data_IF_961894737391
#
_entry.id   IF_961894737391
#
_cell.length_a   1.000
_cell.length_b   1.000
_cell.length_c   1.000
_cell.angle_alpha   90.00
_cell.angle_beta   90.00
_cell.angle_gamma   90.00
#
_symmetry.space_group_name_H-M   'P 1'
#
loop_
_entity.id
_entity.type
_entity.pdbx_description
1 polymer ?
#
# COMPACT_ATOMS: atom_id res chain seq x y z
N UNK A 1 -29.89 -33.55 -21.44
CA UNK A 1 -28.09 -33.74 -21.88
C UNK A 1 -27.58 -32.16 -21.35
N UNK A 2 -27.31 -32.11 -20.34
CA UNK A 2 -26.18 -31.33 -19.47
C UNK A 2 -24.81 -31.24 -20.46
N UNK A 3 -24.81 -30.16 -21.32
CA UNK A 3 -23.61 -29.73 -21.90
C UNK A 3 -22.24 -29.88 -20.76
N UNK A 4 -21.52 -31.05 -20.70
CA UNK A 4 -19.73 -30.73 -19.93
C UNK A 4 -19.56 -29.86 -21.02
N UNK A 5 -19.16 -28.51 -20.10
CA UNK A 5 -17.95 -27.60 -20.57
C UNK A 5 -16.68 -27.91 -20.70
N UNK A 6 -16.38 -28.50 -21.71
CA UNK A 6 -14.66 -29.08 -22.13
C UNK A 6 -14.30 -27.76 -21.41
N UNK A 7 -13.54 -28.33 -20.02
CA UNK A 7 -12.09 -27.73 -19.28
C UNK A 7 -11.01 -27.68 -20.96
N UNK A 8 -10.82 -26.77 -21.25
CA UNK A 8 -9.20 -26.86 -22.04
C UNK A 8 -8.56 -27.11 -21.11
N UNK A 9 -7.93 -28.05 -21.22
CA UNK A 9 -6.37 -28.06 -20.60
C UNK A 9 -5.60 -27.40 -21.43
N UNK A 10 -5.27 -26.16 -20.59
CA UNK A 10 -3.94 -25.15 -20.81
C UNK A 10 -2.59 -26.12 -21.11
N UNK A 11 -2.23 -26.42 -22.20
CA UNK A 11 -1.02 -27.06 -22.48
C UNK A 11 0.38 -26.67 -22.28
N UNK A 12 0.23 -25.37 -21.82
CA UNK A 12 1.53 -24.84 -21.42
C UNK A 12 1.32 -23.95 -19.79
N UNK A 13 2.49 -24.25 -19.64
CA UNK A 13 2.55 -23.61 -17.54
C UNK A 13 1.70 -21.96 -17.74
N UNK A 14 1.11 -21.58 -16.61
CA UNK A 14 1.03 -20.44 -16.67
C UNK A 14 2.16 -19.45 -16.02
N UNK A 15 3.08 -18.81 -17.01
CA UNK A 15 4.03 -18.46 -16.94
C UNK A 15 4.22 -16.94 -16.56
N UNK A 16 2.67 -16.37 -16.29
CA UNK A 16 1.99 -14.90 -15.88
C UNK A 16 2.51 -15.07 -14.33
N UNK A 17 2.35 -16.08 -13.78
CA UNK A 17 2.88 -15.88 -11.92
C UNK A 17 4.37 -15.41 -11.82
N UNK A 18 4.95 -15.39 -12.54
CA UNK A 18 6.33 -15.09 -12.93
C UNK A 18 6.60 -13.75 -12.47
N UNK A 19 5.26 -13.25 -13.28
CA UNK A 19 5.73 -11.13 -13.25
C UNK A 19 5.00 -10.73 -11.94
N UNK A 20 4.39 -11.82 -10.99
CA UNK A 20 3.34 -11.46 -9.73
C UNK A 20 4.85 -11.55 -8.49
N UNK A 21 5.52 -12.68 -8.77
CA UNK A 21 6.36 -12.55 -8.03
C UNK A 21 7.67 -11.64 -8.26
N UNK A 22 8.69 -11.10 -9.40
CA UNK A 22 8.93 -10.31 -9.56
C UNK A 22 8.49 -8.70 -9.28
N UNK A 23 7.44 -8.29 -9.43
CA UNK A 23 6.36 -7.37 -8.81
C UNK A 23 6.70 -7.19 -7.22
N UNK A 24 7.15 -8.26 -6.16
CA UNK A 24 6.68 -8.38 -4.97
C UNK A 24 8.55 -7.81 -4.72
N UNK A 25 9.68 -8.33 -5.69
CA UNK A 25 11.01 -7.77 -5.30
C UNK A 25 10.68 -6.15 -5.85
N UNK A 26 10.45 -6.03 -7.23
CA UNK A 26 10.45 -4.58 -7.27
C UNK A 26 9.82 -3.43 -6.77
N UNK A 27 8.68 -4.01 -5.98
CA UNK A 27 8.49 -2.71 -4.85
C UNK A 27 8.74 -2.92 -3.30
N UNK A 28 9.62 -4.14 -3.08
CA UNK A 28 9.71 -4.37 -1.74
C UNK A 28 11.60 -3.92 -1.49
N UNK A 29 11.94 -3.86 -2.39
CA UNK A 29 13.22 -3.32 -2.05
C UNK A 29 13.64 -1.46 -2.06
N UNK A 30 13.16 -1.01 -2.99
CA UNK A 30 12.86 0.41 -2.46
C UNK A 30 12.22 1.26 -1.26
N UNK A 31 10.93 0.06 -1.35
CA UNK A 31 9.99 0.20 -0.26
C UNK A 31 11.17 0.54 1.40
N UNK A 32 12.02 -0.76 1.36
CA UNK A 32 12.86 -0.99 2.51
C UNK A 32 13.78 -0.21 2.59
N UNK A 33 14.43 0.52 1.64
CA UNK A 33 15.50 1.59 1.45
C UNK A 33 14.95 3.12 1.77
N UNK A 34 13.49 2.91 2.24
CA UNK A 34 13.22 3.87 2.32
C UNK A 34 12.31 4.27 3.55
N UNK A 35 12.58 3.16 3.93
CA UNK A 35 12.10 2.59 5.74
C UNK A 35 13.27 2.55 6.54
N UNK A 36 14.34 2.09 6.10
CA UNK A 36 15.78 3.08 6.40
C UNK A 36 16.03 3.54 6.40
N UNK A 37 16.47 4.43 5.44
CA UNK A 37 16.16 6.30 5.68
C UNK A 37 16.03 6.46 6.76
N UNK A 38 14.59 6.69 6.89
CA UNK A 38 14.00 7.02 7.75
C UNK A 38 13.84 6.79 9.33
N UNK A 39 14.53 5.65 9.64
CA UNK A 39 14.38 4.80 10.66
C UNK A 39 15.36 5.33 11.87
N UNK A 40 15.14 6.45 12.76
CA UNK A 40 16.09 6.96 13.73
C UNK A 40 17.24 6.25 13.86
N UNK A 41 18.41 6.54 13.68
CA UNK A 41 20.07 6.46 14.81
C UNK A 41 19.72 5.82 16.10
N UNK A 42 18.74 6.19 17.43
CA UNK A 42 18.41 5.89 18.22
C UNK A 42 17.16 4.93 18.73
N UNK A 43 16.85 4.23 17.18
CA UNK A 43 15.81 2.81 17.35
C UNK A 43 15.81 1.66 17.20
N UNK A 44 16.73 1.20 17.70
CA UNK A 44 17.06 -0.33 17.34
C UNK A 44 16.22 -1.18 17.17
N UNK A 45 14.66 -1.23 18.42
CA UNK A 45 14.13 -1.67 18.08
C UNK A 45 13.47 -1.20 16.38
N UNK A 46 13.10 -0.08 16.17
CA UNK A 46 12.60 -0.03 15.14
C UNK A 46 14.00 -0.76 14.18
N UNK A 47 14.68 -0.70 13.75
CA UNK A 47 16.02 -0.99 12.87
C UNK A 47 15.89 -2.84 12.55
N UNK A 48 15.65 -3.08 13.72
CA UNK A 48 15.33 -5.09 13.87
C UNK A 48 14.38 -5.00 13.06
N UNK A 49 13.12 -5.00 12.91
CA UNK A 49 11.39 -4.72 12.40
C UNK A 49 11.72 -4.44 11.04
N UNK A 50 12.85 -3.35 10.90
CA UNK A 50 12.89 -3.42 9.08
C UNK A 50 14.10 -4.32 9.21
N UNK A 51 15.17 -4.62 9.49
CA UNK A 51 15.65 -5.46 9.38
C UNK A 51 15.41 -7.11 9.11
N UNK A 52 14.35 -7.63 10.00
CA UNK A 52 13.83 -8.78 9.77
C UNK A 52 12.52 -8.72 8.68
N UNK A 53 12.58 -7.69 8.16
CA UNK A 53 11.57 -7.74 6.71
C UNK A 53 12.26 -7.67 5.36
N UNK A 54 13.66 -7.27 5.52
CA UNK A 54 14.43 -7.05 4.40
C UNK A 54 15.33 -8.36 4.54
N UNK A 55 15.65 -9.28 5.44
CA UNK A 55 16.17 -10.82 5.62
C UNK A 55 14.78 -11.74 5.01
N UNK A 56 13.54 -11.57 5.00
CA UNK A 56 12.60 -12.00 4.52
C UNK A 56 12.60 -11.73 2.78
N UNK A 57 12.96 -10.65 2.21
CA UNK A 57 12.79 -10.26 1.04
C UNK A 57 13.86 -11.00 0.24
N UNK A 58 15.35 -10.75 1.36
CA UNK A 58 16.51 -11.36 0.48
C UNK A 58 16.58 -12.71 0.33
N UNK A 59 15.92 -13.82 2.12
CA UNK A 59 15.76 -14.75 1.66
C UNK A 59 14.58 -15.57 0.32
N UNK A 60 14.01 -14.71 0.32
CA UNK A 60 12.76 -15.03 -0.95
C UNK A 60 13.33 -14.68 -2.42
N UNK A 61 14.28 -13.75 -2.70
CA UNK A 61 14.68 -13.90 -3.71
C UNK A 61 16.24 -14.51 -3.83
N UNK A 62 16.72 -15.17 -2.69
CA UNK A 62 18.05 -16.06 -2.87
C UNK A 62 17.33 -17.88 -3.35
N UNK A 63 15.76 -17.99 -2.63
CA UNK A 63 15.08 -18.82 -2.91
C UNK A 63 14.64 -19.38 -4.31
N UNK A 64 13.56 -17.82 -5.06
CA UNK A 64 13.58 -17.81 -6.04
C UNK A 64 14.95 -17.75 -7.25
N UNK A 65 15.98 -17.19 -7.39
CA UNK A 65 17.15 -17.52 -7.95
C UNK A 65 17.32 -18.40 -8.20
N UNK A 66 17.85 -19.30 -6.60
CA UNK A 66 18.31 -20.58 -6.48
C UNK A 66 17.73 -21.85 -7.21
N UNK A 67 16.31 -21.53 -7.11
CA UNK A 67 14.96 -22.59 -7.49
C UNK A 67 15.32 -22.48 -9.43
N UNK A 68 15.33 -21.69 -10.35
CA UNK A 68 15.66 -21.17 -11.20
C UNK A 68 17.20 -21.88 -11.77
N UNK A 69 17.91 -21.94 -11.16
CA UNK A 69 19.30 -22.44 -11.65
C UNK A 69 19.30 -23.49 -11.48
N UNK A 70 18.31 -24.50 -10.65
CA UNK A 70 18.62 -25.59 -10.21
C UNK A 70 17.52 -26.84 -11.34
N UNK A 71 16.36 -25.69 -11.80
CA UNK A 71 14.89 -26.48 -11.75
C UNK A 71 14.84 -26.09 -12.97
N UNK A 72 15.76 -24.69 -13.83
CA UNK A 72 14.71 -24.11 -15.24
C UNK A 72 16.13 -24.26 -16.31
N UNK A 73 16.83 -23.48 -15.78
CA UNK A 73 18.32 -23.67 -16.40
C UNK A 73 18.80 -24.70 -17.05
N UNK A 74 18.95 -26.03 -16.55
CA UNK A 74 19.42 -26.92 -17.12
C UNK A 74 18.17 -27.98 -18.25
N UNK A 75 17.08 -27.19 -17.81
CA UNK A 75 16.31 -27.74 -18.87
C UNK A 75 15.97 -26.92 -20.03
N UNK A 76 15.95 -25.64 -19.86
CA UNK A 76 15.95 -24.83 -21.10
C UNK A 76 17.41 -25.15 -22.15
N UNK A 77 18.58 -25.39 -21.67
CA UNK A 77 19.89 -25.76 -22.33
C UNK A 77 19.82 -27.18 -22.96
N UNK A 78 18.85 -27.68 -22.50
CA UNK A 78 18.77 -28.97 -23.08
C UNK A 78 17.30 -29.35 -24.35
N UNK A 79 16.47 -28.17 -24.28
CA UNK A 79 15.28 -28.52 -25.28
C UNK A 79 14.97 -27.13 -26.06
N UNK A 80 15.62 -26.05 -25.93
CA UNK A 80 15.42 -24.83 -26.40
C UNK A 80 17.19 -24.55 -27.19
N UNK A 81 16.80 -24.59 -28.58
CA UNK A 81 17.95 -24.26 -29.71
C UNK A 81 17.97 -22.72 -30.41
N UNK A 82 18.95 -22.38 -30.17
CA UNK A 82 19.74 -21.49 -29.20
C UNK A 82 19.57 -20.82 -28.21
N UNK A 83 19.53 -21.23 -26.86
CA UNK A 83 19.43 -20.40 -25.79
C UNK A 83 20.21 -20.22 -24.94
N UNK A 84 21.85 -20.68 -24.85
CA UNK A 84 23.27 -21.07 -24.08
C UNK A 84 23.20 -19.41 -24.00
N UNK A 85 22.99 -18.55 -24.79
CA UNK A 85 23.89 -17.43 -24.25
C UNK A 85 22.98 -16.45 -23.51
N UNK A 86 21.65 -17.10 -24.13
CA UNK A 86 20.62 -15.95 -22.85
C UNK A 86 20.98 -16.63 -21.27
N UNK A 87 21.19 -17.68 -20.91
CA UNK A 87 21.33 -18.64 -20.23
C UNK A 87 22.55 -18.48 -19.45
N UNK A 88 23.36 -18.14 -19.82
CA UNK A 88 25.13 -17.69 -19.41
C UNK A 88 24.28 -16.15 -18.99
N UNK A 89 23.88 -15.16 -19.62
CA UNK A 89 23.75 -14.02 -18.89
C UNK A 89 22.73 -14.19 -17.79
N UNK A 90 21.54 -14.75 -17.65
CA UNK A 90 21.09 -15.44 -16.48
C UNK A 90 21.62 -15.47 -15.30
N UNK A 91 22.37 -16.63 -15.11
CA UNK A 91 23.57 -16.61 -14.73
C UNK A 91 24.35 -15.70 -13.84
N UNK A 92 25.03 -14.99 -14.93
CA UNK A 92 25.73 -13.50 -14.42
C UNK A 92 25.53 -12.93 -13.88
N UNK A 93 23.90 -12.48 -14.52
CA UNK A 93 22.49 -11.63 -13.42
C UNK A 93 22.61 -11.98 -12.25
N UNK A 94 22.48 -13.69 -12.11
CA UNK A 94 22.23 -13.76 -10.33
C UNK A 94 23.11 -13.58 -9.59
N UNK A 95 24.66 -13.98 -10.54
CA UNK A 95 25.90 -13.83 -9.62
C UNK A 95 25.91 -12.36 -8.62
N UNK A 96 25.52 -11.49 -10.36
CA UNK A 96 25.78 -9.86 -9.26
C UNK A 96 24.64 -9.74 -8.44
N UNK A 97 23.43 -10.39 -8.78
CA UNK A 97 22.74 -9.70 -7.78
C UNK A 97 22.85 -11.08 -6.72
N UNK A 98 23.29 -11.85 -6.59
CA UNK A 98 23.84 -12.55 -5.60
C UNK A 98 25.33 -11.93 -4.46
N UNK A 99 25.88 -11.08 -4.79
CA UNK A 99 27.15 -10.53 -4.47
C UNK A 99 26.80 -9.39 -3.65
N UNK A 100 25.38 -8.44 -4.61
CA UNK A 100 25.01 -7.27 -4.18
C UNK A 100 24.09 -7.56 -2.77
N UNK A 101 23.02 -8.96 -2.55
CA UNK A 101 22.82 -9.37 -2.02
C UNK A 101 23.42 -9.83 -0.40
N UNK A 102 24.55 -10.04 -0.22
CA UNK A 102 25.28 -10.30 0.43
C UNK A 102 26.28 -8.80 1.00
N UNK A 103 26.48 -8.00 0.43
CA UNK A 103 26.77 -6.85 0.64
C UNK A 103 25.26 -5.94 1.76
N UNK A 104 24.38 -5.91 0.81
CA UNK A 104 23.11 -5.74 1.50
C UNK A 104 22.97 -6.14 3.15
N UNK A 105 23.18 -7.78 3.42
CA UNK A 105 23.23 -8.40 4.41
C UNK A 105 24.15 -8.10 5.67
N UNK A 106 25.50 -7.97 4.92
CA UNK A 106 26.72 -7.33 5.91
C UNK A 106 26.39 -6.06 6.22
N UNK A 107 26.06 -5.00 5.37
CA UNK A 107 25.18 -3.95 6.43
C UNK A 107 24.15 -3.89 7.22
N UNK A 108 23.33 -4.45 6.82
CA UNK A 108 22.32 -4.61 7.82
C UNK A 108 22.02 -5.13 8.76
N UNK A 109 23.41 -6.43 9.31
CA UNK A 109 23.95 -7.06 10.61
C UNK A 109 24.61 -5.79 11.30
N UNK A 110 25.53 -5.23 10.66
CA UNK A 110 26.15 -3.61 11.71
C UNK A 110 24.86 -2.99 12.01
N UNK A 111 23.88 -2.28 10.88
CA UNK A 111 22.71 -1.34 11.09
C UNK A 111 21.53 -2.12 12.12
N UNK A 112 21.19 -3.40 12.33
CA UNK A 112 20.24 -3.96 13.01
C UNK A 112 20.64 -3.49 14.69
N UNK A 113 22.03 -3.89 14.64
CA UNK A 113 22.59 -3.29 16.37
C UNK A 113 22.79 -2.06 16.28
N UNK A 114 23.53 -1.07 15.44
CA UNK A 114 23.55 0.44 15.51
C UNK A 114 23.61 0.82 14.62
N UNK A 115 22.32 1.48 14.76
CA UNK A 115 21.31 2.25 13.25
C UNK A 115 22.14 3.60 12.60
N UNK A 116 23.36 3.54 12.74
CA UNK A 116 24.46 4.91 12.22
C UNK A 116 24.72 4.82 10.91
N UNK A 117 24.50 3.57 10.23
CA UNK A 117 25.01 3.20 8.87
C UNK A 117 23.81 3.26 7.88
N UNK A 118 22.68 4.12 8.45
CA UNK A 118 21.81 4.00 7.37
C UNK A 118 21.53 3.68 6.31
N UNK A 119 22.57 5.33 5.99
CA UNK A 119 22.65 5.49 3.97
C UNK A 119 22.91 5.32 3.09
N UNK A 120 24.14 4.60 4.12
CA UNK A 120 25.04 2.78 3.18
C UNK A 120 23.86 1.94 2.82
N UNK A 121 23.60 1.38 4.16
CA UNK A 121 22.52 0.57 3.60
C UNK A 121 21.65 0.56 2.80
N UNK A 122 21.24 2.13 2.57
CA UNK A 122 20.19 2.34 1.71
C UNK A 122 20.33 2.55 0.52
N UNK A 123 21.51 2.89 0.01
CA UNK A 123 22.11 3.06 -1.16
C UNK A 123 22.71 1.60 -1.44
N UNK A 124 23.10 0.63 -0.86
CA UNK A 124 23.19 -0.61 -1.04
C UNK A 124 21.89 -1.67 -1.94
N UNK A 125 21.08 -1.32 -1.34
CA UNK A 125 19.87 -1.54 -1.45
C UNK A 125 18.99 -1.31 -2.72
N UNK A 126 19.46 0.26 -3.16
CA UNK A 126 19.13 1.09 -3.91
C UNK A 126 19.83 0.22 -5.71
N UNK A 127 21.18 -0.35 -5.10
CA UNK A 127 22.48 -0.99 -6.18
C UNK A 127 21.43 -2.28 -6.28
N UNK A 128 21.29 -3.21 -5.12
CA UNK A 128 20.42 -4.02 -6.21
C UNK A 128 19.11 -4.08 -6.01
N UNK A 129 18.57 -2.90 -6.08
CA UNK A 129 17.00 -2.61 -6.50
C UNK A 129 17.50 -2.73 -8.34
N UNK A 130 18.74 -1.56 -8.40
CA UNK A 130 18.59 -1.82 -10.03
C UNK A 130 19.06 -2.45 -10.95
N UNK A 131 20.48 -3.43 -10.17
CA UNK A 131 20.99 -4.92 -10.47
C UNK A 131 19.28 -5.61 -11.15
N UNK A 132 18.70 -5.81 -10.35
CA UNK A 132 17.18 -6.57 -10.08
C UNK A 132 16.78 -6.19 -10.69
N UNK A 133 16.08 -5.13 -11.31
CA UNK A 133 15.18 -4.72 -12.46
C UNK A 133 15.57 -4.81 -13.68
N UNK A 134 16.73 -4.71 -14.00
CA UNK A 134 17.34 -4.99 -15.28
C UNK A 134 17.51 -6.51 -15.53
N UNK A 135 17.59 -7.21 -14.48
CA UNK A 135 18.14 -8.73 -14.94
C UNK A 135 16.38 -8.94 -14.55
N UNK A 136 15.58 -8.80 -14.14
CA UNK A 136 13.87 -9.02 -14.32
C UNK A 136 13.05 -8.84 -15.59
N UNK A 137 13.68 -7.66 -15.88
CA UNK A 137 12.92 -7.25 -16.82
C UNK A 137 13.41 -8.34 -18.44
N UNK A 138 14.71 -8.70 -18.31
CA UNK A 138 15.49 -9.22 -19.12
C UNK A 138 15.37 -10.68 -19.12
N UNK A 139 14.51 -10.94 -17.79
CA UNK A 139 14.16 -12.71 -17.69
C UNK A 139 12.82 -12.91 -18.03
N UNK A 140 11.92 -12.10 -17.81
CA UNK A 140 10.51 -11.46 -18.78
C UNK A 140 10.95 -11.24 -20.08
N UNK A 141 11.48 -10.78 -20.83
CA UNK A 141 11.96 -10.91 -21.89
C UNK A 141 12.01 -11.82 -22.70
N UNK A 142 12.67 -12.64 -22.35
CA UNK A 142 14.03 -13.53 -22.93
C UNK A 142 13.56 -14.83 -22.73
N UNK A 143 13.53 -14.89 -21.38
CA UNK A 143 13.00 -16.41 -20.69
C UNK A 143 12.08 -17.06 -20.69
N UNK A 144 11.00 -16.37 -20.12
CA UNK A 144 10.04 -16.61 -19.51
C UNK A 144 8.75 -17.19 -21.12
N UNK A 145 9.36 -16.88 -21.89
CA UNK A 145 8.34 -17.16 -23.29
C UNK A 145 9.20 -18.44 -23.88
N UNK A 146 10.84 -18.97 -23.40
CA UNK A 146 11.36 -19.81 -23.50
C UNK A 146 10.41 -21.01 -22.44
N UNK A 147 10.58 -20.61 -21.44
CA UNK A 147 9.85 -21.20 -19.90
C UNK A 147 8.06 -22.17 -20.11
N UNK A 148 7.58 -20.96 -20.98
CA UNK A 148 6.02 -21.43 -21.85
C UNK A 148 6.02 -22.70 -22.40
N UNK A 149 7.00 -22.57 -23.77
CA UNK A 149 7.17 -23.39 -24.39
C UNK A 149 7.69 -24.64 -24.37
N UNK A 150 8.71 -24.65 -23.45
CA UNK A 150 9.40 -25.83 -23.13
C UNK A 150 10.22 -26.85 -21.96
N UNK A 151 8.76 -25.91 -20.72
CA UNK A 151 8.73 -26.19 -19.32
C UNK A 151 7.17 -26.66 -19.14
N UNK A 152 7.03 -28.32 -19.09
CA UNK A 152 5.80 -28.77 -18.71
C UNK A 152 5.21 -28.24 -17.27
N UNK A 153 3.97 -28.10 -17.78
CA UNK A 153 3.03 -27.62 -16.66
C UNK A 153 3.67 -28.42 -15.07
N UNK A 154 3.72 -29.86 -15.15
CA UNK A 154 3.75 -30.83 -14.12
C UNK A 154 5.28 -30.14 -14.05
N UNK A 155 6.09 -29.47 -14.31
CA UNK A 155 7.40 -29.18 -13.90
C UNK A 155 7.43 -28.13 -13.13
N UNK A 156 6.45 -26.75 -13.81
CA UNK A 156 6.61 -25.84 -13.42
C UNK A 156 5.50 -25.88 -11.91
N UNK A 157 4.83 -26.43 -11.64
CA UNK A 157 3.82 -26.81 -10.75
C UNK A 157 5.00 -27.15 -9.31
N UNK A 158 5.64 -28.12 -9.82
CA UNK A 158 7.10 -28.41 -8.91
C UNK A 158 7.97 -27.05 -8.45
N UNK A 159 8.19 -26.45 -9.47
CA UNK A 159 9.05 -25.71 -9.38
C UNK A 159 8.50 -24.19 -8.48
N UNK A 160 6.69 -24.30 -8.83
CA UNK A 160 6.21 -23.56 -7.49
C UNK A 160 6.56 -24.02 -5.86
N UNK A 161 5.90 -25.66 -5.85
CA UNK A 161 6.15 -25.93 -4.73
C UNK A 161 7.60 -25.99 -4.14
N UNK A 162 8.84 -26.43 -5.19
CA UNK A 162 10.29 -26.55 -4.22
C UNK A 162 10.27 -24.84 -3.84
N UNK A 163 9.69 -23.45 -4.68
CA UNK A 163 10.00 -22.55 -4.25
C UNK A 163 9.48 -21.64 -2.73
N UNK A 164 8.30 -22.74 -2.51
CA UNK A 164 7.64 -22.26 -1.08
C UNK A 164 7.88 -23.29 -0.27
N UNK A 165 8.59 -24.43 -0.25
CA UNK A 165 9.08 -25.50 0.43
C UNK A 165 10.31 -25.15 1.52
N UNK A 166 10.91 -23.82 1.02
CA UNK A 166 11.67 -22.90 1.84
C UNK A 166 11.60 -22.05 3.04
N UNK A 167 10.23 -21.83 2.86
CA UNK A 167 9.26 -21.11 4.18
C UNK A 167 8.94 -21.83 5.27
N UNK A 168 8.95 -21.29 6.21
CA UNK A 168 8.12 -21.81 7.42
C UNK A 168 6.47 -21.40 7.41
N UNK A 169 5.96 -22.08 8.16
CA UNK A 169 4.32 -21.49 8.02
C UNK A 169 4.05 -20.31 8.53
N UNK A 170 4.99 -19.07 9.27
CA UNK A 170 4.92 -17.77 9.51
C UNK A 170 5.12 -17.25 8.56
N UNK A 171 6.14 -17.66 7.63
CA UNK A 171 7.31 -16.80 6.57
C UNK A 171 5.74 -17.09 5.11
N UNK A 172 5.33 -18.60 5.02
CA UNK A 172 3.90 -18.59 4.41
C UNK A 172 2.88 -18.11 4.43
N UNK A 173 2.65 -17.16 5.79
CA UNK A 173 1.05 -16.67 5.86
C UNK A 173 2.02 -14.91 5.58
N UNK A 174 3.11 -14.65 5.79
CA UNK A 174 4.06 -13.53 4.77
C UNK A 174 4.03 -13.16 3.80
N UNK A 175 4.20 -14.26 2.71
CA UNK A 175 4.64 -14.33 1.41
C UNK A 175 3.28 -14.39 0.98
N UNK A 176 2.26 -15.36 1.02
CA UNK A 176 0.80 -14.83 0.85
C UNK A 176 0.21 -13.55 0.90
N UNK A 177 0.35 -13.32 2.01
CA UNK A 177 0.00 -11.44 2.46
C UNK A 177 0.48 -10.44 1.57
N UNK A 178 2.44 -10.17 0.86
CA UNK A 178 2.61 -9.62 -0.06
C UNK A 178 2.13 -9.75 -1.08
N UNK A 179 2.13 -11.01 -2.03
CA UNK A 179 1.38 -11.89 -3.33
C UNK A 179 0.32 -10.99 -3.29
N UNK A 180 -0.79 -11.14 -1.99
CA UNK A 180 -2.13 -10.59 -2.42
C UNK A 180 -2.34 -9.12 -3.22
N UNK A 181 -1.35 -8.43 -1.48
CA UNK A 181 -0.59 -7.14 -1.70
C UNK A 181 -0.78 -6.60 -3.39
N UNK A 182 0.47 -7.19 -3.83
CA UNK A 182 0.96 -6.61 -5.05
C UNK A 182 0.03 -7.23 -6.40
N UNK A 183 -0.66 -8.02 -6.31
CA UNK A 183 -1.42 -8.47 -7.64
C UNK A 183 -2.97 -8.42 -7.45
N UNK A 184 -3.46 -8.29 -8.68
CA UNK A 184 -4.76 -7.85 -8.89
C UNK A 184 -5.87 -9.58 -8.35
N UNK A 185 -6.85 -9.73 -8.06
CA UNK A 185 -8.22 -10.10 -7.58
C UNK A 185 -8.16 -11.16 -8.35
N UNK A 186 -7.77 -11.58 -9.91
CA UNK A 186 -7.89 -12.80 -10.94
C UNK A 186 -6.35 -13.23 -10.72
N UNK A 187 -5.01 -12.31 -10.45
CA UNK A 187 -3.80 -12.76 -10.53
C UNK A 187 -3.83 -13.39 -9.12
N UNK A 188 -4.36 -13.06 -8.01
CA UNK A 188 -4.12 -13.87 -6.67
C UNK A 188 -4.72 -14.83 -6.79
N UNK A 189 -5.78 -15.41 -7.64
CA UNK A 189 -6.85 -16.65 -7.56
C UNK A 189 -5.84 -17.39 -8.16
N UNK A 190 -5.03 -17.27 -9.00
CA UNK A 190 -3.99 -18.64 -9.85
C UNK A 190 -3.43 -19.13 -8.42
N UNK A 191 -2.54 -18.13 -7.46
CA UNK A 191 -2.11 -18.43 -6.26
C UNK A 191 -3.06 -19.48 -5.38
N UNK A 192 -4.15 -18.60 -4.75
CA UNK A 192 -5.06 -18.66 -3.94
C UNK A 192 -5.85 -20.25 -4.39
N UNK A 193 -6.55 -20.39 -5.42
CA UNK A 193 -7.58 -21.50 -5.74
C UNK A 193 -7.14 -22.89 -5.65
N UNK A 194 -5.71 -23.05 -5.82
CA UNK A 194 -5.11 -24.70 -5.89
C UNK A 194 -4.84 -24.83 -4.27
N UNK A 195 -5.08 -24.04 -3.57
CA UNK A 195 -4.89 -24.43 -2.16
C UNK A 195 -5.92 -25.20 -1.58
N UNK A 196 -6.18 -26.11 -0.18
CA UNK A 196 -7.16 -26.77 0.01
C UNK A 196 -7.87 -25.52 0.96
N UNK A 197 -9.39 -26.21 0.64
CA UNK A 197 -10.66 -25.03 1.18
C UNK A 197 -9.98 -24.84 2.42
N UNK A 198 -9.59 -25.08 3.62
CA UNK A 198 -9.72 -25.01 5.15
C UNK A 198 -8.46 -24.07 5.30
N UNK A 199 -7.49 -23.53 4.29
CA UNK A 199 -5.86 -22.75 3.99
C UNK A 199 -6.95 -21.43 3.72
N UNK A 200 -7.99 -21.57 2.63
CA UNK A 200 -8.54 -20.47 1.74
C UNK A 200 -9.67 -19.78 3.01
N UNK A 201 -10.22 -20.49 3.66
CA UNK A 201 -10.91 -19.98 4.55
C UNK A 201 -10.07 -19.25 6.28
N UNK A 202 -9.44 -19.95 6.47
CA UNK A 202 -8.27 -19.49 7.67
C UNK A 202 -7.14 -18.19 7.01
N UNK A 203 -7.46 -18.14 5.61
CA UNK A 203 -6.52 -16.62 4.97
C UNK A 203 -7.50 -15.88 5.41
N UNK A 204 -8.62 -16.11 4.69
CA UNK A 204 -9.87 -14.93 4.64
C UNK A 204 -10.64 -14.35 6.37
N UNK A 205 -10.55 -15.21 7.14
CA UNK A 205 -10.90 -14.94 8.34
C UNK A 205 -9.74 -14.32 9.31
N UNK A 206 -8.45 -15.03 9.00
CA UNK A 206 -7.35 -14.56 10.26
C UNK A 206 -6.38 -14.00 9.25
N UNK A 207 -6.00 -14.84 8.42
CA UNK A 207 -4.45 -14.94 7.28
C UNK A 207 -4.23 -13.03 7.33
N UNK A 208 -5.38 -12.35 6.62
CA UNK A 208 -5.44 -10.95 6.03
C UNK A 208 -5.11 -10.06 7.31
N UNK A 209 -6.14 -10.17 8.48
CA UNK A 209 -5.54 -9.47 9.62
C UNK A 209 -4.13 -9.43 10.41
N UNK A 210 -3.57 -11.01 10.30
CA UNK A 210 -2.64 -11.05 10.89
C UNK A 210 -1.10 -10.34 10.05
N UNK A 211 -1.35 -10.74 8.53
CA UNK A 211 -0.43 -9.71 7.31
C UNK A 211 -0.71 -8.31 7.55
N UNK A 212 -1.94 -8.28 7.63
CA UNK A 212 -2.28 -6.01 7.55
C UNK A 212 -1.65 -5.61 9.25
N UNK A 213 -1.43 -6.28 10.13
CA UNK A 213 -0.98 -6.17 11.09
C UNK A 213 0.63 -6.25 11.72
N UNK A 214 1.13 -7.11 10.57
CA UNK A 214 2.63 -7.92 10.53
C UNK A 214 3.19 -6.51 9.54
N UNK A 215 2.40 -6.16 8.53
CA UNK A 215 3.15 -4.70 7.38
C UNK A 215 3.26 -3.59 8.25
N UNK A 216 2.11 -3.29 8.78
CA UNK A 216 1.84 -2.42 9.36
C UNK A 216 3.06 -1.92 10.43
N UNK A 217 3.39 -2.99 11.26
CA UNK A 217 4.60 -3.16 12.21
C UNK A 217 5.74 -2.72 11.07
N UNK A 218 6.03 -3.40 10.47
CA UNK A 218 6.76 -3.21 9.39
C UNK A 218 7.31 -1.72 8.61
N UNK A 219 5.69 -0.87 8.14
CA UNK A 219 5.80 0.48 7.51
C UNK A 219 6.28 1.25 8.33
N UNK A 220 5.61 0.95 10.35
CA UNK A 220 5.42 1.94 10.75
C UNK A 220 4.10 2.83 11.04
N UNK A 221 3.83 3.88 11.54
CA UNK A 221 2.95 4.65 11.47
C UNK A 221 2.78 6.36 10.27
N UNK A 222 3.54 5.64 9.15
CA UNK A 222 3.22 6.02 7.78
C UNK A 222 1.94 5.30 7.53
N UNK A 223 0.43 5.69 7.91
CA UNK A 223 -0.63 6.03 6.71
C UNK A 223 -0.44 6.53 5.35
N UNK A 224 -0.96 6.74 4.67
CA UNK A 224 -1.36 7.22 3.04
C UNK A 224 -0.45 6.71 1.81
N UNK A 225 -0.96 5.49 1.79
CA UNK A 225 -0.38 4.98 0.46
C UNK A 225 -1.52 4.10 -0.45
N UNK A 226 -1.68 2.51 -0.07
CA UNK A 226 -2.30 1.88 -0.97
C UNK A 226 -3.92 1.46 -0.71
N UNK A 227 -3.94 1.01 0.62
CA UNK A 227 -5.00 0.72 1.29
C UNK A 227 -6.18 1.94 1.39
N UNK A 228 -6.02 2.91 1.18
CA UNK A 228 -6.75 4.42 1.37
C UNK A 228 -7.84 4.48 -0.58
N UNK A 229 -7.11 4.06 -1.49
CA UNK A 229 -7.02 3.83 -2.57
C UNK A 229 -8.32 2.82 -3.27
N UNK A 230 -8.55 1.88 -1.95
CA UNK A 230 -9.65 1.23 -1.92
C UNK A 230 -11.15 0.35 -1.05
N UNK A 231 -10.46 1.17 0.04
CA UNK A 231 -11.08 1.61 1.16
C UNK A 231 -12.42 2.89 1.55
N UNK A 232 -11.71 3.64 0.52
CA UNK A 232 -12.64 5.37 0.88
C UNK A 232 -14.37 5.27 1.15
N UNK A 233 -14.72 4.66 0.25
CA UNK A 233 -16.56 4.48 0.05
C UNK A 233 -17.11 3.68 1.40
N UNK A 234 -16.39 2.55 1.75
CA UNK A 234 -17.42 1.82 2.88
C UNK A 234 -16.92 2.36 4.00
N UNK A 235 -15.90 2.99 4.03
CA UNK A 235 -15.70 3.26 6.06
C UNK A 235 -16.42 4.62 5.98
N UNK A 236 -15.99 5.78 5.29
CA UNK A 236 -16.92 6.68 5.37
C UNK A 236 -18.53 6.18 5.59
N UNK A 237 -19.28 5.26 4.70
CA UNK A 237 -20.38 4.70 4.77
C UNK A 237 -20.94 4.27 5.86
N UNK A 238 -19.65 3.43 6.72
CA UNK A 238 -20.15 2.90 7.78
C UNK A 238 -20.09 4.46 9.22
N UNK A 239 -19.38 4.63 9.25
CA UNK A 239 -19.19 5.99 9.95
C UNK A 239 -20.27 6.94 10.01
N UNK A 240 -20.76 7.25 8.97
CA UNK A 240 -21.78 8.38 8.53
C UNK A 240 -23.55 7.66 8.89
N UNK A 241 -22.99 6.19 8.83
CA UNK A 241 -24.56 5.90 9.48
C UNK A 241 -24.36 5.71 10.76
N UNK A 242 -23.49 5.05 11.17
CA UNK A 242 -23.57 5.07 12.80
C UNK A 242 -23.63 6.95 13.33
N UNK A 243 -23.52 7.54 12.98
CA UNK A 243 -23.42 9.08 13.62
C UNK A 243 -24.81 9.21 13.20
N UNK A 244 -25.63 8.71 11.58
CA UNK A 244 -27.17 9.45 12.10
C UNK A 244 -27.97 8.34 13.12
N UNK A 245 -27.58 6.93 13.05
CA UNK A 245 -28.12 6.80 13.52
C UNK A 245 -28.29 6.58 15.42
N UNK A 246 -27.43 7.44 15.45
CA UNK A 246 -27.09 7.72 17.19
C UNK A 246 -27.32 8.82 17.19
N UNK A 247 -27.78 10.08 16.10
CA UNK A 247 -27.80 11.35 16.39
C UNK A 247 -26.89 12.10 17.03
N UNK A 248 -25.62 11.98 16.16
CA UNK A 248 -23.83 12.30 17.05
C UNK A 248 -23.22 11.64 17.86
N UNK A 249 -24.42 10.87 18.87
CA UNK A 249 -23.76 10.12 19.93
C UNK A 249 -22.53 9.97 19.81
N UNK A 250 -22.54 8.52 18.54
CA UNK A 250 -21.48 7.83 17.77
C UNK A 250 -20.77 8.59 16.91
N UNK A 251 -19.48 8.91 17.38
CA UNK A 251 -18.66 9.93 15.98
C UNK A 251 -19.12 11.03 16.28
N UNK A 252 -19.98 11.63 16.81
CA UNK A 252 -20.00 13.58 17.12
C UNK A 252 -18.69 14.03 17.69
N UNK A 253 -17.88 13.00 17.63
CA UNK A 253 -16.05 13.79 18.52
C UNK A 253 -15.25 13.12 17.84
N UNK A 254 -14.06 13.35 17.48
CA UNK A 254 -12.96 13.38 16.97
C UNK A 254 -11.55 13.61 17.18
N UNK A 255 -11.15 12.79 18.21
CA UNK A 255 -9.70 13.75 19.06
C UNK A 255 -10.13 14.54 19.38
N UNK A 256 -11.20 14.92 20.21
CA UNK A 256 -11.66 15.79 21.05
C UNK A 256 -12.43 17.47 20.13
N UNK A 257 -11.94 17.62 18.94
CA UNK A 257 -12.98 18.25 18.34
C UNK A 257 -14.82 18.05 17.84
N UNK A 258 -15.54 18.38 17.59
CA UNK A 258 -17.35 18.23 17.58
C UNK A 258 -16.35 18.13 15.89
N UNK A 259 -17.58 16.75 15.20
CA UNK A 259 -17.93 16.48 14.08
C UNK A 259 -18.82 16.72 13.66
N UNK A 260 -19.07 17.34 12.39
CA UNK A 260 -20.10 17.73 11.57
C UNK A 260 -19.94 16.83 10.17
N UNK A 261 -21.07 16.13 9.46
CA UNK A 261 -21.39 15.70 8.68
C UNK A 261 -21.26 17.25 7.18
N UNK A 262 -20.62 16.91 5.92
CA UNK A 262 -20.74 18.15 4.93
C UNK A 262 -20.75 17.39 3.89
N UNK A 263 -21.87 17.70 3.41
CA UNK A 263 -22.14 16.56 1.70
C UNK A 263 -22.20 18.07 0.83
N UNK A 264 -21.69 17.68 -0.65
CA UNK A 264 -21.17 18.62 -0.93
C UNK A 264 -21.55 17.59 -2.82
N UNK A 265 -21.57 18.27 -3.44
CA UNK A 265 -21.60 17.83 -4.75
C UNK A 265 -20.40 17.25 -5.38
N UNK A 266 -19.94 16.41 -6.18
CA UNK A 266 -18.37 15.92 -6.47
C UNK A 266 -18.61 17.54 -7.67
N UNK A 267 -17.22 17.94 -7.89
CA UNK A 267 -17.00 18.66 -8.69
C UNK A 267 -17.22 18.40 -10.34
N UNK A 268 -16.89 17.57 -10.52
CA UNK A 268 -16.86 16.76 -11.77
C UNK A 268 -18.17 15.82 -12.11
N UNK A 269 -18.55 15.31 -11.08
CA UNK A 269 -19.34 14.34 -11.22
C UNK A 269 -21.41 14.40 -11.26
N UNK A 270 -20.84 15.82 -10.13
CA UNK A 270 -22.55 16.47 -9.82
C UNK A 270 -22.84 15.10 -8.46
N UNK A 271 -22.59 14.17 -8.26
CA UNK A 271 -22.54 12.97 -7.24
C UNK A 271 -23.04 13.94 -5.72
N UNK A 272 -23.47 13.66 -5.08
CA UNK A 272 -23.73 14.29 -3.73
C UNK A 272 -22.42 13.03 -2.83
N UNK A 273 -21.35 14.29 -1.86
CA UNK A 273 -20.53 12.86 -1.71
C UNK A 273 -20.71 13.83 0.47
N UNK A 274 -20.90 12.54 1.08
CA UNK A 274 -20.88 13.30 2.29
C UNK A 274 -19.39 13.12 3.28
N UNK A 275 -18.74 13.57 3.74
CA UNK A 275 -17.70 13.83 4.75
C UNK A 275 -17.88 14.33 5.88
N UNK A 276 -17.41 13.16 7.32
CA UNK A 276 -17.18 13.57 8.77
C UNK A 276 -16.14 14.85 8.42
N UNK A 277 -16.27 15.94 9.27
CA UNK A 277 -15.08 16.74 9.33
C UNK A 277 -15.36 17.28 10.94
N UNK A 278 -13.93 17.74 11.37
CA UNK A 278 -13.99 18.52 12.62
C UNK A 278 -14.85 19.61 11.60
N UNK A 279 -15.32 20.62 12.82
CA UNK A 279 -15.92 21.87 12.92
C UNK A 279 -15.19 23.01 14.51
N UNK A 280 -15.39 24.09 13.88
CA UNK A 280 -15.88 25.25 14.80
C UNK A 280 -16.34 26.62 14.75
N UNK A 281 -17.91 26.17 15.76
CA UNK A 281 -18.37 27.36 16.36
C UNK A 281 -17.38 29.41 15.85
N UNK A 282 -17.77 29.95 14.93
CA UNK A 282 -17.17 31.27 15.14
C UNK A 282 -18.28 31.97 14.27
N UNK A 283 -18.69 33.14 15.64
CA UNK A 283 -19.43 34.34 14.71
C UNK A 283 -20.62 33.64 14.41
N UNK A 284 -21.44 32.57 15.04
CA UNK A 284 -22.66 32.66 14.31
C UNK A 284 -22.79 31.49 12.83
N UNK A 285 -21.48 31.60 12.55
CA UNK A 285 -21.00 30.32 11.21
C UNK A 285 -20.13 28.97 12.23
N UNK A 286 -20.03 28.22 10.78
CA UNK A 286 -18.88 27.48 11.02
C UNK A 286 -17.67 27.27 10.54
N UNK A 287 -16.24 27.04 11.23
CA UNK A 287 -15.18 26.84 9.94
C UNK A 287 -14.57 25.44 10.35
N UNK A 288 -14.80 24.90 8.46
CA UNK A 288 -13.80 23.49 8.45
C UNK A 288 -12.36 24.23 7.57
N UNK A 289 -12.09 23.04 8.26
CA UNK A 289 -10.45 22.87 7.71
C UNK A 289 -10.18 21.87 6.91
N UNK A 290 -9.11 21.80 5.73
CA UNK A 290 -8.89 20.81 4.94
C UNK A 290 -7.41 20.12 5.21
N UNK A 291 -7.69 19.74 6.31
CA UNK A 291 -6.31 18.89 7.17
C UNK A 291 -6.03 17.67 6.23
N UNK A 292 -6.88 17.20 6.15
CA UNK A 292 -6.81 15.58 5.56
C UNK A 292 -5.51 14.51 6.53
N UNK A 293 -5.72 14.82 7.67
CA UNK A 293 -4.29 14.38 8.41
C UNK A 293 -3.35 14.78 8.38
N UNK A 294 -3.23 15.46 7.42
CA UNK A 294 -1.56 16.02 7.09
C UNK A 294 -1.33 15.15 5.79
N UNK A 295 -1.90 15.47 4.85
CA UNK A 295 -1.86 14.78 3.80
C UNK A 295 -1.10 16.14 2.89
N UNK A 296 -0.33 15.55 2.01
CA UNK A 296 0.19 16.14 0.81
C UNK A 296 -0.62 17.14 -0.10
N UNK A 297 -1.95 15.97 -0.45
CA UNK A 297 -2.73 16.59 -1.46
C UNK A 297 -4.35 16.67 -0.39
N UNK A 298 -5.01 18.26 -1.55
CA UNK A 298 -5.69 18.65 -0.44
C UNK A 298 -7.23 17.26 -0.60
N UNK A 299 -7.63 17.64 0.21
CA UNK A 299 -9.20 16.36 0.42
C UNK A 299 -10.35 16.98 -0.73
N UNK A 300 -10.78 15.89 -1.63
CA UNK A 300 -11.29 15.50 -2.41
C UNK A 300 -12.58 16.61 -1.93
N UNK A 301 -13.67 16.40 -0.64
CA UNK A 301 -14.55 17.13 -0.30
C UNK A 301 -14.31 18.63 -0.43
N UNK A 302 -12.80 19.10 -0.15
CA UNK A 302 -12.37 20.67 0.49
C UNK A 302 -12.24 21.39 -1.00
N UNK A 303 -11.79 20.70 -1.95
CA UNK A 303 -11.77 20.70 -3.19
C UNK A 303 -13.34 20.80 -4.15
N UNK A 304 -14.28 20.63 -3.63
CA UNK A 304 -15.74 20.11 -3.96
C UNK A 304 -16.62 21.55 -3.80
N UNK A 305 -16.33 21.42 -2.07
CA UNK A 305 -16.85 23.03 -1.68
C UNK A 305 -15.89 24.29 -2.43
N UNK A 306 -15.31 24.30 -3.01
CA UNK A 306 -14.23 25.32 -3.63
C UNK A 306 -15.13 25.65 -5.00
N UNK A 307 -15.58 24.38 -5.49
CA UNK A 307 -16.26 24.64 -6.86
C UNK A 307 -17.68 24.89 -6.51
N UNK A 308 -18.09 24.87 -5.46
CA UNK A 308 -19.81 24.40 -5.54
C UNK A 308 -20.63 25.51 -4.90
N UNK A 309 -19.86 26.54 -4.00
CA UNK A 309 -20.26 27.88 -3.09
C UNK A 309 -20.85 27.21 -2.07
N UNK A 310 -21.69 25.98 -1.91
CA UNK A 310 -22.85 25.60 -1.00
C UNK A 310 -22.76 24.15 -1.06
N UNK A 311 -23.15 23.65 0.35
CA UNK A 311 -22.94 22.72 0.83
C UNK A 311 -24.28 22.43 2.06
N UNK A 312 -24.46 21.18 2.06
CA UNK A 312 -25.65 20.55 3.36
C UNK A 312 -24.49 20.44 4.84
N UNK A 313 -25.21 20.57 5.71
CA UNK A 313 -24.46 19.97 6.72
C UNK A 313 -25.43 19.49 8.04
N UNK A 314 -25.05 18.23 8.46
CA UNK A 314 -26.09 17.90 9.39
C UNK A 314 -24.80 17.90 11.03
N UNK A 315 -25.51 18.03 12.31
CA UNK A 315 -24.85 18.56 13.40
C UNK A 315 -25.55 18.09 14.07
N UNK A 316 -25.39 16.70 14.78
CA UNK A 316 -26.33 15.67 15.71
C UNK A 316 -27.89 15.87 14.97
N UNK A 317 -28.64 16.60 15.67
CA UNK A 317 -30.02 16.50 15.41
C UNK A 317 -30.66 17.56 14.29
N UNK A 318 -29.46 18.37 13.41
CA UNK A 318 -29.76 19.84 13.22
C UNK A 318 -29.21 19.60 11.46
N UNK A 319 -29.81 19.85 10.58
CA UNK A 319 -29.54 19.63 9.16
C UNK A 319 -29.99 20.99 8.52
N UNK A 320 -29.36 21.23 7.81
CA UNK A 320 -29.33 23.15 6.91
C UNK A 320 -28.47 22.96 5.86
N UNK A 321 -28.61 23.96 4.92
CA UNK A 321 -27.86 24.06 4.42
C UNK A 321 -27.25 25.29 4.26
N UNK A 322 -25.78 25.84 3.51
CA UNK A 322 -24.86 26.73 4.18
C UNK A 322 -24.08 27.26 3.19
N UNK A 323 -23.97 28.45 3.22
CA UNK A 323 -22.76 29.27 1.95
C UNK A 323 -21.92 29.07 2.56
N UNK A 324 -20.75 28.78 1.19
CA UNK A 324 -19.03 28.47 1.28
C UNK A 324 -18.29 29.08 1.05
N UNK A 325 -17.49 29.66 1.96
CA UNK A 325 -16.70 31.07 1.82
C UNK A 325 -15.40 30.50 1.71
N UNK A 326 -14.63 30.48 0.96
CA UNK A 326 -13.05 29.89 0.76
C UNK A 326 -12.20 30.87 1.35
N UNK A 327 -11.96 31.07 2.87
CA UNK A 327 -10.78 32.18 2.99
C UNK A 327 -9.99 32.33 2.26
N UNK A 328 -9.35 33.61 1.74
CA UNK A 328 -8.30 34.04 0.72
C UNK A 328 -6.88 34.02 1.99
N UNK A 329 -6.02 33.81 1.59
CA UNK A 329 -4.94 33.32 2.27
C UNK A 329 -4.61 34.17 3.73
N UNK A 330 -4.73 35.60 3.41
CA UNK A 330 -4.69 36.50 4.68
C UNK A 330 -5.69 36.29 5.86
N UNK A 331 -6.89 36.20 5.61
CA UNK A 331 -8.31 35.90 6.49
C UNK A 331 -7.73 33.86 6.90
N UNK A 332 -7.54 33.47 6.51
CA UNK A 332 -7.13 31.82 6.62
C UNK A 332 -6.08 32.08 7.69
N UNK A 333 -4.79 32.72 7.68
CA UNK A 333 -3.75 32.77 8.44
C UNK A 333 -3.83 33.00 9.73
N UNK A 334 -4.86 34.11 9.80
CA UNK A 334 -5.18 34.69 11.21
C UNK A 334 -6.62 33.51 12.06
N UNK A 335 -7.31 33.40 10.75
CA UNK A 335 -8.33 32.67 11.46
C UNK A 335 -8.13 31.07 11.97
N UNK A 336 -7.02 30.68 11.56
CA UNK A 336 -6.01 29.36 11.55
C UNK A 336 -5.09 29.60 13.04
N UNK A 337 -4.78 30.80 13.12
CA UNK A 337 -3.72 30.82 14.24
C UNK A 337 -4.86 31.17 15.85
N UNK A 338 -5.57 32.56 15.62
CA UNK A 338 -6.42 32.86 16.46
C UNK A 338 -7.73 32.15 16.90
N UNK A 339 -7.78 31.46 16.33
CA UNK A 339 -9.65 30.64 16.48
C UNK A 339 -9.10 29.18 16.77
N UNK A 340 -8.49 28.81 15.06
CA UNK A 340 -8.45 27.28 15.27
C UNK A 340 -7.63 26.51 15.86
N UNK A 341 -6.43 26.61 15.66
CA UNK A 341 -5.21 26.23 16.91
C UNK A 341 -5.71 26.03 18.22
N UNK A 342 -5.84 27.31 18.69
CA UNK A 342 -6.51 27.55 20.40
C UNK A 342 -7.29 26.51 20.47
N UNK A 343 -8.26 25.88 19.58
CA UNK A 343 -9.16 25.15 20.17
C UNK A 343 -8.66 23.76 19.59
N UNK A 344 -8.24 23.45 18.61
CA UNK A 344 -7.42 22.41 18.27
C UNK A 344 -5.68 22.44 18.25
N UNK A 345 -5.34 22.43 18.99
CA UNK A 345 -3.62 22.39 18.91
C UNK A 345 -2.43 21.39 18.05
N UNK A 346 -3.13 20.14 17.95
CA UNK A 346 -2.80 19.28 17.15
C UNK A 346 -2.88 19.46 15.64
N UNK A 347 -3.71 20.20 15.50
CA UNK A 347 -3.36 20.86 14.07
C UNK A 347 -2.75 21.58 13.14
N UNK A 348 -1.34 21.87 14.38
CA UNK A 348 -0.41 22.76 13.99
C UNK A 348 0.70 21.13 13.13
N UNK A 349 0.52 19.91 13.90
CA UNK A 349 1.31 18.96 13.24
C UNK A 349 0.50 18.17 11.56
N UNK A 350 -0.62 18.37 11.52
CA UNK A 350 -0.78 18.49 9.98
C UNK A 350 -0.44 19.57 9.00
N UNK A 351 0.05 20.75 9.49
CA UNK A 351 -0.09 21.88 8.29
C UNK A 351 1.67 21.09 8.55
N UNK A 352 2.84 21.19 9.56
CA UNK A 352 3.65 20.67 9.07
C UNK A 352 4.16 19.99 8.05
N UNK A 353 3.10 18.25 8.62
CA UNK A 353 3.36 17.36 7.83
C UNK A 353 3.15 17.39 5.87
N UNK A 354 2.12 18.17 5.83
CA UNK A 354 1.22 18.35 4.69
C UNK A 354 2.37 19.14 3.65
N UNK A 355 2.95 19.97 4.61
CA UNK A 355 3.77 20.82 3.67
C UNK A 355 3.35 21.69 2.90
N UNK A 356 2.08 22.39 3.22
CA UNK A 356 1.10 23.44 2.53
C UNK A 356 0.18 23.12 3.39
N UNK A 357 -0.40 24.93 2.81
CA UNK A 357 -0.89 26.02 3.76
C UNK A 357 -2.28 25.05 3.67
N UNK A 358 -2.41 24.44 4.96
CA UNK A 358 -4.31 24.26 4.69
C UNK A 358 -5.25 25.00 4.60
N UNK A 359 -6.34 24.66 3.43
CA UNK A 359 -6.85 25.42 3.97
C UNK A 359 -8.26 25.82 5.06
N UNK A 360 -9.39 26.51 4.79
CA UNK A 360 -10.12 27.32 5.96
C UNK A 360 -11.37 27.96 4.80
N UNK A 361 -12.14 26.87 5.27
CA UNK A 361 -13.49 27.38 4.78
C UNK A 361 -14.61 28.03 5.98
N UNK A 362 -15.53 29.58 5.48
CA UNK A 362 -16.42 29.50 6.59
C UNK A 362 -17.88 29.05 5.91
N UNK A 363 -18.65 28.23 7.02
CA UNK A 363 -19.73 28.08 6.62
C UNK A 363 -21.13 28.73 6.94
N UNK A 364 -21.60 29.71 6.28
CA UNK A 364 -22.62 30.30 7.20
C UNK A 364 -23.98 29.59 6.63
N UNK A 365 -24.96 29.83 7.86
CA UNK A 365 -26.41 29.18 7.63
C UNK A 365 -27.22 29.74 6.78
N UNK A 366 -27.71 29.35 5.69
CA UNK A 366 -28.41 29.97 4.88
C UNK A 366 -29.90 30.30 5.89
N UNK A 367 -29.56 31.94 6.65
CA UNK A 367 -31.08 31.66 7.17
C UNK A 367 -32.81 31.95 6.92
N UNK A 368 -32.97 30.82 7.79
CA UNK A 368 -34.45 30.44 7.24
C UNK A 368 -34.81 31.95 6.52
N UNK A 369 -35.63 31.93 5.30
CA UNK A 369 -37.05 33.27 4.67
C UNK A 369 -37.95 32.94 5.96
#
# INVERSE_FOLDING_TARGET
>A
MVSVAETTHDTHPRTEQMAVIHRIFRTAFPEIADLVRRTPPTSPRRAEVVAGYLDFQLNGLHAHHTTEDRNIWPRLLERAAPTADVIERMERQHEAASEASDRVRELAARWRVTPTNGAELAAAIDQLTAILVEHLDDEEAHVVPLIREHITVEEWEKFGEDAFAKFTNAQKLIATGIMVEVATPEEASWFLDPLPLPIRIMWRLQGRRKYAAYIRRVRGARDHGLLLRRLGPSVNRLGTSLYRRSHGRVGGTAKGCPVMLVTVPGRRTGTPHTTPVAYFDYDGTYLVSGTAGGSVAEPQWFRNLRATGTAHVEIADREQDVKVDVLPRVDRDRIWRDVILPKAPSFVKYEQKAGRIIPVAVLTPAGDS
#
